data_IF_647118898662
#
_entry.id   IF_647118898662
#
_cell.length_a   1.000
_cell.length_b   1.000
_cell.length_c   1.000
_cell.angle_alpha   90.00
_cell.angle_beta   90.00
_cell.angle_gamma   90.00
#
_symmetry.space_group_name_H-M   'P 1'
#
loop_
_entity.id
_entity.type
_entity.pdbx_description
1 polymer ?
#
# COMPACT_ATOMS: atom_id res chain seq x y z
N UNK A 1 21.95 -13.12 22.28
CA UNK A 1 21.19 -13.27 20.37
C UNK A 1 20.26 -14.05 20.89
N UNK A 2 18.80 -12.72 20.43
CA UNK A 2 17.88 -13.38 20.74
C UNK A 2 17.14 -13.89 19.21
N UNK A 3 17.00 -15.21 19.07
CA UNK A 3 16.29 -16.14 17.87
C UNK A 3 15.51 -15.01 17.62
N UNK A 4 15.07 -14.52 16.29
CA UNK A 4 13.67 -13.92 16.24
C UNK A 4 12.85 -15.43 15.83
N UNK A 5 12.05 -15.20 16.45
CA UNK A 5 11.16 -16.52 16.27
C UNK A 5 10.01 -15.89 15.04
N UNK A 6 10.13 -16.79 13.86
CA UNK A 6 9.85 -16.87 12.71
C UNK A 6 8.30 -17.61 12.68
N UNK A 7 7.52 -16.92 12.57
CA UNK A 7 6.00 -17.25 12.76
C UNK A 7 5.38 -18.15 12.18
N UNK A 8 4.95 -19.85 12.48
CA UNK A 8 4.64 -20.59 10.94
C UNK A 8 3.72 -19.44 10.19
N UNK A 9 3.96 -20.43 8.75
CA UNK A 9 2.90 -20.55 7.54
C UNK A 9 1.58 -20.70 8.01
N UNK A 10 0.93 -21.49 8.98
CA UNK A 10 0.12 -22.11 9.23
C UNK A 10 -0.65 -21.08 9.62
N UNK A 11 -0.17 -20.10 10.33
CA UNK A 11 -1.34 -19.17 10.79
C UNK A 11 -2.11 -17.88 9.62
N UNK A 12 -0.80 -17.61 8.70
CA UNK A 12 -1.37 -16.73 7.45
C UNK A 12 -2.45 -17.04 6.48
N UNK A 13 -2.34 -18.40 6.32
CA UNK A 13 -3.26 -19.56 5.61
C UNK A 13 -5.15 -19.23 6.16
N UNK A 14 -4.70 -19.13 7.48
CA UNK A 14 -5.92 -18.95 8.32
C UNK A 14 -7.11 -17.65 8.44
N UNK A 15 -6.21 -16.98 8.23
CA UNK A 15 -6.75 -15.57 7.78
C UNK A 15 -7.97 -15.00 6.50
N UNK A 16 -7.93 -15.63 5.58
CA UNK A 16 -8.18 -15.95 4.11
C UNK A 16 -9.29 -17.49 4.18
N UNK A 17 -9.49 -17.96 5.31
CA UNK A 17 -10.29 -19.30 4.67
C UNK A 17 -11.68 -18.83 5.37
N UNK A 18 -12.93 -19.00 4.92
CA UNK A 18 -14.09 -18.31 4.80
C UNK A 18 -14.31 -17.77 4.28
N UNK A 19 -13.59 -16.77 3.57
CA UNK A 19 -13.81 -15.47 3.41
C UNK A 19 -14.38 -15.63 1.53
N UNK A 20 -15.47 -14.59 1.55
CA UNK A 20 -16.04 -14.47 -0.11
C UNK A 20 -14.71 -14.47 -0.64
N UNK A 21 -14.54 -13.94 -2.41
CA UNK A 21 -13.52 -14.11 -3.08
C UNK A 21 -14.05 -12.66 -3.42
N UNK A 22 -12.54 -11.67 -3.82
CA UNK A 22 -12.52 -10.36 -3.29
C UNK A 22 -12.46 -9.61 -2.49
N UNK A 23 -12.43 -10.60 -0.91
CA UNK A 23 -12.39 -9.94 0.75
C UNK A 23 -11.00 -9.22 0.29
N UNK A 24 -10.32 -8.32 0.42
CA UNK A 24 -9.21 -7.86 0.90
C UNK A 24 -8.80 -7.53 2.32
N UNK A 25 -7.35 -9.21 2.32
CA UNK A 25 -7.14 -9.69 3.78
C UNK A 25 -5.15 -9.32 3.61
N UNK A 26 -4.95 -8.35 4.46
CA UNK A 26 -3.44 -8.12 4.65
C UNK A 26 -3.15 -9.50 5.70
N UNK A 27 -2.14 -10.29 4.97
CA UNK A 27 -1.19 -11.68 6.15
C UNK A 27 -0.11 -11.26 5.81
N UNK A 28 0.57 -9.99 5.83
CA UNK A 28 2.18 -9.79 6.00
C UNK A 28 2.79 -9.38 7.43
N UNK A 29 3.68 -9.37 7.78
CA UNK A 29 3.87 -8.77 9.06
C UNK A 29 3.77 -7.24 8.91
N UNK A 30 3.14 -6.45 9.87
CA UNK A 30 2.54 -5.36 9.99
C UNK A 30 3.66 -4.41 10.69
N UNK A 31 4.29 -3.25 10.14
CA UNK A 31 5.12 -2.41 10.10
C UNK A 31 4.55 -1.17 9.89
N UNK A 32 4.88 -0.28 11.31
CA UNK A 32 4.23 0.52 11.88
C UNK A 32 4.22 2.07 10.80
N UNK A 33 4.56 2.01 9.13
CA UNK A 33 4.73 2.57 8.89
C UNK A 33 3.33 2.75 7.80
N UNK A 34 2.75 4.03 7.81
CA UNK A 34 1.36 4.19 6.50
C UNK A 34 1.95 5.72 6.16
N UNK A 35 2.40 5.62 4.62
CA UNK A 35 2.62 6.54 4.39
C UNK A 35 2.94 6.44 2.47
N UNK A 36 2.15 7.63 1.97
CA UNK A 36 2.38 7.68 0.30
C UNK A 36 3.23 8.67 -0.33
N UNK A 37 3.68 7.79 -1.25
CA UNK A 37 5.02 8.98 -1.69
C UNK A 37 4.43 9.33 -3.19
N UNK A 38 4.71 10.31 -3.67
CA UNK A 38 4.21 10.49 -5.37
C UNK A 38 5.47 11.28 -6.16
N UNK A 39 5.88 10.60 -6.80
CA UNK A 39 6.77 10.47 -8.31
C UNK A 39 5.88 11.33 -9.19
N UNK A 40 5.14 12.60 -10.01
CA UNK A 40 4.85 13.12 -10.95
C UNK A 40 6.11 13.74 -11.69
N UNK A 41 6.64 13.15 -13.10
CA UNK A 41 7.54 13.88 -13.90
C UNK A 41 6.62 13.59 -15.51
N UNK A 42 7.73 14.01 -16.08
CA UNK A 42 7.53 14.19 -17.91
C UNK A 42 9.26 14.91 -18.37
N UNK A 43 9.23 15.07 -19.36
CA UNK A 43 10.64 15.27 -20.16
C UNK A 43 11.02 16.14 -19.46
N UNK A 44 10.55 17.25 -18.97
CA UNK A 44 11.22 18.64 -18.54
C UNK A 44 11.09 18.33 -16.98
N UNK A 45 10.04 17.93 -16.36
CA UNK A 45 9.60 18.28 -14.88
C UNK A 45 9.67 17.21 -14.28
N UNK A 46 10.11 17.19 -13.05
CA UNK A 46 10.23 16.17 -11.74
C UNK A 46 9.72 17.13 -10.72
N UNK A 47 8.55 16.37 -10.04
CA UNK A 47 7.85 16.90 -8.70
C UNK A 47 7.73 15.63 -7.49
N UNK A 48 8.16 15.30 -6.45
CA UNK A 48 7.75 14.70 -5.40
C UNK A 48 7.58 15.01 -4.22
N UNK A 49 6.29 14.41 -3.42
CA UNK A 49 5.68 14.70 -2.37
C UNK A 49 5.06 13.56 -1.80
N UNK A 50 4.73 13.96 -0.59
CA UNK A 50 3.60 13.03 0.37
C UNK A 50 2.44 13.32 1.06
N UNK A 51 1.26 13.02 0.06
CA UNK A 51 0.39 13.51 0.14
C UNK A 51 -0.33 12.89 1.54
N UNK A 52 -1.28 13.36 2.19
CA UNK A 52 -1.59 13.27 3.49
C UNK A 52 -3.05 12.24 3.09
N UNK A 53 -3.69 12.07 2.18
CA UNK A 53 -4.78 11.05 1.82
C UNK A 53 -4.49 10.60 0.46
N UNK A 54 -5.13 9.28 0.49
CA UNK A 54 -5.01 8.44 -0.27
C UNK A 54 -5.71 9.15 -1.76
N UNK A 55 -6.81 9.50 -1.49
CA UNK A 55 -8.29 10.55 -2.54
C UNK A 55 -7.02 11.58 -3.05
N UNK A 56 -6.10 11.90 -2.78
CA UNK A 56 -5.72 13.50 -3.33
C UNK A 56 -4.22 12.80 -4.04
N UNK A 57 -4.76 11.43 -4.32
CA UNK A 57 -3.55 10.93 -5.96
C UNK A 57 -4.41 10.79 -6.97
N UNK A 58 -5.67 10.34 -6.98
CA UNK A 58 -6.93 10.50 -7.70
C UNK A 58 -6.93 11.03 -8.69
N UNK A 59 -6.48 12.33 -8.77
CA UNK A 59 -6.38 13.28 -10.15
C UNK A 59 -5.27 12.98 -11.05
N UNK A 60 -4.64 11.74 -10.27
CA UNK A 60 -3.12 11.72 -10.99
C UNK A 60 -3.61 10.40 -12.41
N UNK A 61 -4.63 9.72 -12.06
CA UNK A 61 -4.89 8.94 -12.89
C UNK A 61 -5.65 9.34 -14.44
N UNK A 62 -5.72 10.40 -14.29
CA UNK A 62 -6.34 11.18 -15.63
C UNK A 62 -5.24 11.90 -15.94
N UNK A 63 -3.89 12.20 -15.38
CA UNK A 63 -2.97 13.15 -15.89
C UNK A 63 -2.23 12.61 -17.37
N UNK A 64 -1.89 13.59 -18.14
CA UNK A 64 -0.83 13.00 -18.95
C UNK A 64 0.73 12.66 -18.73
N UNK A 65 0.92 13.30 -17.50
CA UNK A 65 2.35 12.90 -16.69
C UNK A 65 2.14 11.76 -16.56
N UNK A 66 3.79 11.17 -16.21
CA UNK A 66 3.88 9.65 -15.85
C UNK A 66 4.13 9.78 -14.31
N UNK A 67 3.07 9.53 -13.27
CA UNK A 67 2.64 9.53 -11.79
C UNK A 67 3.35 8.12 -11.64
N UNK A 68 4.39 7.85 -10.49
CA UNK A 68 4.82 7.05 -9.78
C UNK A 68 4.26 7.22 -8.44
N UNK A 69 3.22 6.18 -7.71
CA UNK A 69 2.53 6.31 -6.73
C UNK A 69 3.00 5.09 -6.01
N UNK A 70 3.83 5.41 -4.69
CA UNK A 70 4.71 4.33 -3.62
C UNK A 70 3.51 4.64 -2.28
N UNK A 71 2.49 3.67 -2.04
CA UNK A 71 2.05 3.06 -0.69
C UNK A 71 2.67 2.17 0.28
N UNK A 72 3.22 2.70 0.93
CA UNK A 72 4.09 2.25 2.07
C UNK A 72 3.03 1.39 3.22
N UNK A 73 2.84 0.72 3.87
CA UNK A 73 1.89 -0.15 4.71
C UNK A 73 0.77 -0.73 4.60
N UNK A 74 0.55 -1.08 3.30
CA UNK A 74 -0.63 -1.99 2.72
C UNK A 74 -1.47 -2.90 4.13
N UNK A 75 -0.96 -2.79 5.08
CA UNK A 75 -1.46 -3.53 6.67
C UNK A 75 -2.81 -2.58 6.49
N UNK A 76 -2.67 -1.02 6.10
CA UNK A 76 -4.18 -0.24 6.21
C UNK A 76 -5.25 -0.50 4.78
N UNK A 77 -6.20 -2.03 5.35
CA UNK A 77 -6.92 -2.47 4.06
C UNK A 77 -7.78 -1.33 3.69
N UNK A 78 -8.24 -0.26 4.74
CA UNK A 78 -9.46 1.06 4.05
C UNK A 78 -8.33 1.66 3.10
N UNK A 79 -7.65 2.13 3.19
CA UNK A 79 -6.91 2.97 2.23
C UNK A 79 -6.69 2.41 0.76
N UNK A 80 -6.43 0.97 0.85
CA UNK A 80 -6.29 -0.25 -0.36
C UNK A 80 -7.81 0.02 -1.05
N UNK A 81 -8.79 -0.14 -0.04
CA UNK A 81 -10.41 -0.22 -0.97
C UNK A 81 -10.19 0.72 -1.58
N UNK A 82 -10.18 2.20 -1.01
CA UNK A 82 -10.73 3.14 -1.81
C UNK A 82 -10.21 3.72 -2.77
N UNK A 83 -9.03 3.08 -3.76
CA UNK A 83 -8.25 3.00 -4.97
C UNK A 83 -9.04 2.67 -6.29
#
# INVERSE_FOLDING_TARGET
MKKRKVKSKKHRAGLKLGKPPGTLVYTGEIFSEDEIRVIDYDSDNVQEFTPQKIEDCFPFKESQTNTWIDIIGLHNVKNIEII
#
